data_IF_393443098094
#
_entry.id   IF_393443098094
#
_cell.length_a   1.000
_cell.length_b   1.000
_cell.length_c   1.000
_cell.angle_alpha   90.00
_cell.angle_beta   90.00
_cell.angle_gamma   90.00
#
_symmetry.space_group_name_H-M   'P 1'
#
loop_
_entity.id
_entity.type
_entity.pdbx_description
1 polymer ?
#
# COMPACT_ATOMS: atom_id res chain seq x y z
N UNK A 1 7.15 -8.37 -21.11
CA UNK A 1 6.80 -7.65 -19.53
C UNK A 1 7.25 -7.98 -18.72
N UNK A 2 7.79 -6.65 -17.81
CA UNK A 2 9.12 -7.59 -16.96
C UNK A 2 8.13 -7.94 -15.67
N UNK A 3 8.47 -8.89 -15.47
CA UNK A 3 7.51 -9.86 -13.94
C UNK A 3 8.11 -9.51 -12.68
N UNK A 4 8.98 -8.22 -12.87
CA UNK A 4 9.18 -8.05 -11.24
C UNK A 4 8.44 -6.21 -11.39
N UNK A 5 8.23 -5.99 -12.47
CA UNK A 5 7.56 -4.35 -11.99
C UNK A 5 5.88 -4.83 -11.85
N UNK A 6 5.80 -6.38 -12.79
CA UNK A 6 4.11 -6.43 -12.51
C UNK A 6 4.44 -7.20 -11.24
N UNK A 7 5.26 -7.92 -10.62
CA UNK A 7 4.98 -7.91 -9.25
C UNK A 7 4.60 -7.00 -8.42
N UNK A 8 5.84 -6.34 -8.60
CA UNK A 8 5.68 -5.01 -7.82
C UNK A 8 4.34 -4.52 -7.42
N UNK A 9 3.51 -3.79 -8.98
CA UNK A 9 2.33 -3.49 -8.70
C UNK A 9 1.66 -4.49 -8.19
N UNK A 10 1.26 -5.60 -8.30
CA UNK A 10 0.61 -6.46 -7.58
C UNK A 10 1.02 -6.44 -6.01
N UNK A 11 2.07 -6.58 -5.50
CA UNK A 11 2.33 -6.07 -3.95
C UNK A 11 1.68 -5.10 -3.28
N UNK A 12 1.73 -4.18 -4.39
CA UNK A 12 1.36 -2.77 -3.87
C UNK A 12 -0.27 -2.48 -3.41
N UNK A 13 -1.04 -3.60 -4.53
CA UNK A 13 -2.35 -3.66 -4.46
C UNK A 13 -2.56 -4.72 -3.55
N UNK A 14 -1.94 -5.61 -3.22
CA UNK A 14 -2.18 -6.42 -2.00
C UNK A 14 -2.05 -5.67 -0.47
N UNK A 15 -1.11 -4.81 -0.60
CA UNK A 15 -0.64 -3.55 0.30
C UNK A 15 -1.85 -2.72 0.78
N UNK A 16 -2.56 -2.47 -0.10
CA UNK A 16 -3.85 -1.60 -0.41
C UNK A 16 -4.75 -1.69 0.12
N UNK A 17 -5.16 -3.49 -0.19
CA UNK A 17 -6.35 -4.31 0.32
C UNK A 17 -6.25 -4.61 1.49
N UNK A 18 -4.94 -4.72 2.16
CA UNK A 18 -5.54 -4.81 3.81
C UNK A 18 -5.19 -3.76 4.71
N UNK A 19 -5.30 -2.18 4.15
CA UNK A 19 -5.43 -1.03 4.63
C UNK A 19 -7.02 -0.42 4.09
N UNK A 20 -7.49 -0.78 3.02
CA UNK A 20 -8.72 -0.28 2.91
C UNK A 20 -9.71 -0.81 3.10
N UNK A 21 -11.03 -0.13 3.67
CA UNK A 21 -12.23 -0.96 4.06
C UNK A 21 -13.04 -1.13 2.87
N UNK A 22 -12.97 -2.88 2.82
CA UNK A 22 -13.39 -4.34 3.27
C UNK A 22 -12.93 -5.14 3.96
N UNK A 23 -11.79 -5.12 4.18
CA UNK A 23 -11.07 -6.34 4.44
C UNK A 23 -10.10 -6.11 5.44
N UNK A 24 -9.51 -4.83 5.57
CA UNK A 24 -8.93 -3.73 6.40
C UNK A 24 -8.42 -4.22 7.70
N UNK A 25 -7.92 -5.30 7.42
CA UNK A 25 -7.23 -5.97 8.72
C UNK A 25 -5.78 -5.09 9.23
N UNK A 26 -5.38 -4.62 9.03
CA UNK A 26 -4.60 -3.62 9.97
C UNK A 26 -5.17 -2.52 10.67
N UNK A 27 -6.31 -2.26 9.74
CA UNK A 27 -7.68 -1.07 10.92
C UNK A 27 -7.85 -2.02 11.65
N UNK A 28 -8.52 -3.39 11.76
CA UNK A 28 -8.67 -3.84 12.65
C UNK A 28 -7.86 -3.81 14.26
N UNK A 29 -6.51 -4.50 13.38
CA UNK A 29 -5.15 -4.72 14.65
C UNK A 29 -5.56 -3.56 15.09
N UNK A 30 -4.94 -1.89 14.18
CA UNK A 30 -4.75 -0.61 15.25
C UNK A 30 -6.06 -0.46 15.86
N UNK A 31 -7.40 -0.70 15.96
CA UNK A 31 -8.44 -0.51 16.69
C UNK A 31 -7.78 -1.45 17.74
N UNK A 32 -7.79 -2.63 17.73
CA UNK A 32 -7.36 -3.75 18.94
C UNK A 32 -5.95 -3.01 19.98
N UNK A 33 -5.22 -2.37 19.41
CA UNK A 33 -4.40 -1.45 20.06
C UNK A 33 -4.87 -0.50 20.84
N UNK A 34 -5.60 0.49 19.99
CA UNK A 34 -6.00 1.87 20.36
C UNK A 34 -6.52 1.85 21.94
N UNK A 35 -6.31 2.82 22.17
CA UNK A 35 -6.84 3.47 23.35
C UNK A 35 -8.46 3.59 23.71
N UNK A 36 -9.31 3.28 24.74
CA UNK A 36 -10.40 3.21 24.92
C UNK A 36 -11.06 5.03 24.70
N UNK A 37 -11.74 5.07 23.57
CA UNK A 37 -12.59 6.00 23.42
C UNK A 37 -12.08 6.37 21.04
N UNK A 38 -11.42 5.86 20.81
CA UNK A 38 -10.89 5.69 19.37
C UNK A 38 -11.99 4.72 18.83
N UNK A 39 -13.40 5.73 17.63
CA UNK A 39 -14.01 5.02 17.03
C UNK A 39 -13.30 4.14 15.86
N UNK A 40 -13.98 3.21 14.99
CA UNK A 40 -13.36 2.46 13.64
C UNK A 40 -13.60 3.77 12.74
N UNK A 41 -14.36 5.02 12.72
CA UNK A 41 -14.29 5.64 12.07
C UNK A 41 -12.96 6.87 12.10
N UNK A 42 -12.42 7.29 13.14
CA UNK A 42 -11.56 7.63 13.37
C UNK A 42 -9.90 6.67 12.75
N UNK A 43 -10.25 5.67 12.99
CA UNK A 43 -9.16 4.76 12.27
C UNK A 43 -9.33 4.67 10.24
N UNK A 44 -10.54 4.98 10.25
CA UNK A 44 -11.00 4.58 8.69
C UNK A 44 -10.62 6.28 8.14
N UNK A 45 -10.68 7.75 8.79
CA UNK A 45 -10.19 8.74 8.78
C UNK A 45 -8.62 9.07 8.50
N UNK A 46 -7.75 8.49 9.68
CA UNK A 46 -6.89 8.22 9.33
C UNK A 46 -5.62 7.54 8.16
N UNK A 47 -6.54 6.26 7.94
CA UNK A 47 -6.25 5.56 6.73
C UNK A 47 -6.33 6.47 5.41
N UNK A 48 -7.47 6.71 5.16
CA UNK A 48 -7.87 7.22 3.44
C UNK A 48 -6.47 8.35 3.41
N UNK A 49 -5.55 9.46 4.11
CA UNK A 49 -4.35 10.04 3.19
C UNK A 49 -3.59 9.03 3.23
N UNK A 50 -3.03 7.85 3.72
CA UNK A 50 -2.26 6.94 3.48
C UNK A 50 -2.37 6.04 1.98
N UNK A 51 -3.76 5.45 1.69
CA UNK A 51 -4.56 4.91 0.62
C UNK A 51 -4.21 5.98 -0.98
N UNK A 52 -4.36 7.42 -0.30
CA UNK A 52 -4.21 8.91 -1.74
C UNK A 52 -2.51 8.06 -1.86
N UNK A 53 -1.58 8.30 -0.87
CA UNK A 53 0.07 7.85 -1.25
C UNK A 53 0.35 6.79 -1.64
N UNK A 54 -0.97 5.83 -1.58
CA UNK A 54 -0.29 4.41 -2.41
C UNK A 54 -0.96 4.73 -3.08
N UNK A 55 -2.06 5.24 -3.81
CA UNK A 55 -2.08 5.45 -5.05
C UNK A 55 -1.61 6.16 -5.86
N UNK A 56 -1.05 7.45 -5.39
CA UNK A 56 0.05 8.23 -6.24
C UNK A 56 1.28 7.65 -6.12
N UNK A 57 1.53 6.30 -5.04
CA UNK A 57 3.06 6.08 -5.75
C UNK A 57 2.61 4.48 -6.85
N UNK A 58 1.69 4.33 -6.79
CA UNK A 58 1.39 3.28 -7.76
C UNK A 58 0.80 3.81 -9.36
N UNK A 59 0.34 4.86 -9.14
CA UNK A 59 0.75 5.97 -10.27
C UNK A 59 2.13 6.24 -11.20
N UNK A 60 2.76 6.48 -10.20
CA UNK A 60 4.23 6.81 -10.09
C UNK A 60 4.60 5.40 -11.02
N UNK A 61 4.71 4.54 -10.24
CA UNK A 61 5.14 3.35 -10.91
C UNK A 61 4.82 2.97 -11.93
N UNK A 62 3.68 2.96 -12.38
CA UNK A 62 3.02 2.87 -13.80
C UNK A 62 3.46 3.60 -14.96
N UNK A 63 3.40 5.19 -14.23
CA UNK A 63 4.17 5.77 -14.99
C UNK A 63 5.93 6.13 -15.73
N UNK A 64 6.71 5.26 -14.90
CA UNK A 64 8.24 5.24 -14.61
C UNK A 64 8.54 3.92 -14.02
N UNK A 65 8.13 2.73 -14.79
CA UNK A 65 9.14 1.73 -14.87
C UNK A 65 10.30 1.39 -14.20
N UNK A 66 10.84 2.57 -14.53
CA UNK A 66 12.17 2.36 -13.83
C UNK A 66 12.46 2.44 -12.62
N UNK A 67 11.57 2.96 -12.17
CA UNK A 67 11.64 3.28 -10.41
C UNK A 67 11.98 1.43 -9.88
N UNK A 68 11.00 0.95 -10.13
CA UNK A 68 11.17 -0.41 -9.52
C UNK A 68 12.16 -1.20 -10.50
N UNK A 69 12.80 -1.05 -11.83
CA UNK A 69 13.79 -2.17 -12.39
C UNK A 69 14.86 -1.77 -12.03
N UNK A 70 15.16 -0.24 -11.26
CA UNK A 70 16.69 0.20 -10.94
C UNK A 70 17.09 -0.98 -9.85
N UNK A 71 16.77 -0.73 -8.80
CA UNK A 71 16.83 -2.03 -7.59
C UNK A 71 17.51 -3.34 -7.84
N UNK A 72 16.69 -3.93 -8.41
CA UNK A 72 17.04 -5.21 -9.05
C UNK A 72 18.29 -5.30 -10.31
N UNK A 73 18.58 -4.64 -11.16
CA UNK A 73 18.81 -4.20 -12.48
C UNK A 73 20.67 -3.79 -11.24
N UNK A 74 20.53 -3.14 -10.58
CA UNK A 74 22.00 -3.39 -9.51
C UNK A 74 22.46 -4.50 -8.34
N UNK A 75 21.10 -5.27 -8.23
CA UNK A 75 21.52 -6.56 -7.39
C UNK A 75 21.86 -7.86 -8.27
N UNK A 76 21.07 -7.72 -9.37
CA UNK A 76 21.38 -8.89 -10.59
C UNK A 76 22.04 -9.22 -11.06
N UNK A 77 23.49 -7.89 -10.89
CA UNK A 77 24.89 -7.85 -11.49
C UNK A 77 26.26 -8.65 -10.75
#
# INVERSE_FOLDING_TARGET
>A
YDPVWFGAIMLLNMEMATISPPFGLNLFVMRGVAPRGVTMGDVYAASIPFLLLDLLVMGLLLAFPSLVLWLPSLISK
#
